data_IF_146665302994
#
_entry.id   IF_146665302994
#
_cell.length_a   1.000
_cell.length_b   1.000
_cell.length_c   1.000
_cell.angle_alpha   90.00
_cell.angle_beta   90.00
_cell.angle_gamma   90.00
#
_symmetry.space_group_name_H-M   'P 1'
#
loop_
_entity.id
_entity.type
_entity.pdbx_description
1 polymer ?
#
# COMPACT_ATOMS: atom_id res chain seq x y z
N UNK A 1 -11.12 8.14 12.66
CA UNK A 1 -10.72 8.01 11.15
C UNK A 1 -10.10 7.34 10.51
N UNK A 2 -10.21 6.70 9.99
CA UNK A 2 -9.39 5.17 9.36
C UNK A 2 -8.10 6.13 8.94
N UNK A 3 -6.99 6.59 8.61
CA UNK A 3 -6.35 6.69 7.65
C UNK A 3 -6.39 6.22 6.13
N UNK A 4 -6.13 7.10 4.80
CA UNK A 4 -6.64 6.28 3.94
C UNK A 4 -4.70 5.39 3.44
N UNK A 5 -5.41 5.05 2.51
CA UNK A 5 -4.40 3.84 1.55
C UNK A 5 -3.37 5.27 1.17
N UNK A 6 -3.85 6.34 0.62
CA UNK A 6 -3.36 7.74 -0.14
C UNK A 6 -2.64 8.27 0.39
N UNK A 7 -3.22 8.53 1.81
CA UNK A 7 -2.63 9.26 2.93
C UNK A 7 -1.16 8.46 3.72
N UNK A 8 -1.74 7.49 3.83
CA UNK A 8 0.05 6.62 4.58
C UNK A 8 0.89 6.72 3.34
N UNK A 9 0.73 6.00 2.28
CA UNK A 9 1.90 5.75 1.88
C UNK A 9 2.46 7.07 0.93
N UNK A 10 1.38 8.53 1.23
CA UNK A 10 2.34 9.95 0.74
C UNK A 10 2.90 9.89 1.97
N UNK A 11 2.83 10.24 2.80
CA UNK A 11 3.68 10.06 4.46
C UNK A 11 5.24 9.31 4.41
N UNK A 12 4.91 7.89 3.75
CA UNK A 12 5.80 6.51 3.70
C UNK A 12 6.70 7.15 2.73
N UNK A 13 6.30 7.71 1.63
CA UNK A 13 7.55 8.06 0.82
C UNK A 13 7.75 9.38 0.67
N UNK A 14 7.52 10.60 1.33
CA UNK A 14 8.01 11.60 2.50
C UNK A 14 9.53 10.93 3.13
N UNK A 15 8.95 10.25 4.20
CA UNK A 15 10.59 9.77 4.74
C UNK A 15 11.36 9.13 3.89
N UNK A 16 11.09 7.71 3.19
CA UNK A 16 11.77 7.52 2.00
C UNK A 16 12.77 8.49 0.78
N UNK A 17 12.21 9.44 0.84
CA UNK A 17 13.07 10.59 0.23
C UNK A 17 13.49 11.26 0.83
N UNK A 18 13.50 11.78 1.97
CA UNK A 18 14.36 12.46 3.06
C UNK A 18 15.27 11.09 3.75
N UNK A 19 15.15 9.72 3.10
CA UNK A 19 15.91 9.07 3.50
C UNK A 19 17.57 8.87 2.44
N UNK A 20 16.84 8.94 1.34
CA UNK A 20 17.27 9.40 0.06
C UNK A 20 18.60 10.17 -0.14
N UNK A 21 17.94 10.94 0.57
CA UNK A 21 18.31 12.58 0.40
C UNK A 21 19.93 12.40 1.51
N UNK A 22 19.95 11.54 2.47
CA UNK A 22 20.89 11.90 3.19
C UNK A 22 21.52 10.68 2.86
N UNK A 23 21.48 10.15 1.60
CA UNK A 23 22.55 8.92 0.96
C UNK A 23 22.07 7.40 1.05
N UNK A 24 20.85 7.48 2.22
CA UNK A 24 20.23 6.33 1.90
C UNK A 24 19.99 5.73 0.65
N UNK A 25 20.71 4.45 0.26
CA UNK A 25 19.88 3.47 -1.19
C UNK A 25 18.66 2.78 -0.79
N UNK A 26 17.35 2.98 -1.08
CA UNK A 26 16.20 2.70 -0.68
C UNK A 26 15.69 2.20 -1.98
N UNK A 27 15.47 0.97 -2.32
CA UNK A 27 14.87 0.53 -3.86
C UNK A 27 13.31 0.43 -3.39
N UNK A 28 12.94 0.33 -4.76
CA UNK A 28 11.33 0.27 -4.95
C UNK A 28 10.23 -1.16 -3.94
N UNK A 29 11.23 -1.57 -4.58
CA UNK A 29 11.18 -3.48 -3.42
C UNK A 29 10.67 -2.90 -1.94
N UNK A 30 11.88 -2.55 -1.66
CA UNK A 30 11.72 -2.15 -0.12
C UNK A 30 10.64 -1.47 0.65
N UNK A 31 10.62 -0.28 -0.96
CA UNK A 31 8.90 0.30 -0.43
C UNK A 31 7.83 -0.60 -0.51
N UNK A 32 8.05 -1.20 -1.57
CA UNK A 32 6.88 -2.41 -1.85
C UNK A 32 6.09 -2.92 -0.48
N UNK A 33 7.30 -3.68 -0.17
CA UNK A 33 7.04 -4.87 0.65
C UNK A 33 7.11 -4.41 2.20
N UNK A 34 7.66 -2.80 2.40
CA UNK A 34 7.18 -1.99 3.52
C UNK A 34 5.85 -1.42 3.61
N UNK A 35 5.42 -1.50 2.52
CA UNK A 35 3.67 -0.67 2.27
C UNK A 35 2.65 -1.93 2.88
N UNK A 36 3.00 -3.43 2.48
CA UNK A 36 2.25 -4.79 2.21
C UNK A 36 2.27 -4.75 3.97
N UNK A 37 3.87 -5.03 4.50
CA UNK A 37 3.54 -5.22 5.98
C UNK A 37 3.22 -4.54 6.55
N UNK A 38 3.27 -3.52 6.13
CA UNK A 38 2.51 -2.09 7.47
C UNK A 38 0.75 -1.72 7.24
N UNK A 39 0.12 -2.33 6.50
CA UNK A 39 -1.29 -2.27 6.25
C UNK A 39 -1.71 -3.39 7.52
N UNK A 40 -3.05 -2.31 7.55
CA UNK A 40 -3.95 -3.15 8.62
C UNK A 40 -4.21 -4.28 8.18
N UNK A 41 -4.62 -5.34 9.50
CA UNK A 41 -5.25 -6.58 8.56
C UNK A 41 -6.71 -6.68 8.07
N UNK A 42 -7.18 -5.83 7.66
CA UNK A 42 -8.52 -5.19 6.63
C UNK A 42 -7.72 -5.63 5.48
N UNK A 43 -6.76 -5.60 4.60
CA UNK A 43 -5.72 -5.12 3.75
C UNK A 43 -4.98 -6.48 3.43
N UNK A 44 -5.48 -7.82 4.70
CA UNK A 44 -5.11 -8.96 3.74
C UNK A 44 -5.07 -10.49 2.75
N UNK A 45 -6.48 -9.77 2.67
CA UNK A 45 -6.87 -10.73 1.31
C UNK A 45 -6.40 -10.25 0.40
N UNK A 46 -5.93 -8.71 -0.02
CA UNK A 46 -5.46 -8.04 -1.23
C UNK A 46 -4.04 -8.24 -1.18
N UNK A 47 -3.54 -7.95 -0.05
CA UNK A 47 -1.99 -8.59 0.15
C UNK A 47 -1.10 -10.07 0.07
N UNK A 48 -2.36 -11.00 0.33
CA UNK A 48 -2.50 -12.09 0.23
C UNK A 48 -2.11 -12.52 -1.56
N UNK A 49 -3.33 -11.92 -2.06
CA UNK A 49 -3.75 -12.13 -3.30
C UNK A 49 -2.23 -11.72 -4.32
N UNK A 50 -2.24 -10.15 -3.82
CA UNK A 50 -1.05 -9.73 -4.58
C UNK A 50 0.37 -10.71 -4.65
N UNK A 51 0.70 -11.00 -3.47
CA UNK A 51 1.82 -12.02 -3.35
C UNK A 51 1.80 -13.08 -4.17
N UNK A 52 0.55 -13.80 -4.29
CA UNK A 52 0.39 -15.00 -5.09
C UNK A 52 0.39 -14.54 -6.83
N UNK A 53 0.59 -13.21 -7.00
CA UNK A 53 0.09 -13.33 -8.29
C UNK A 53 0.91 -12.70 -9.22
N UNK A 54 1.92 -11.48 -8.29
CA UNK A 54 3.16 -10.74 -8.72
C UNK A 54 4.10 -11.26 -7.97
N UNK A 55 5.35 -10.47 -8.68
CA UNK A 55 6.52 -10.50 -8.42
C UNK A 55 7.20 -9.18 -8.05
N UNK A 56 6.90 -9.36 -6.66
CA UNK A 56 7.44 -7.86 -5.54
C UNK A 56 8.42 -7.25 -6.32
N UNK A 57 9.74 -8.07 -6.45
CA UNK A 57 10.87 -7.55 -6.83
C UNK A 57 10.91 -6.52 -7.86
N UNK A 58 9.80 -6.56 -8.69
CA UNK A 58 9.57 -5.77 -10.13
C UNK A 58 8.32 -5.11 -10.09
N UNK A 59 7.76 -5.25 -9.30
CA UNK A 59 6.66 -4.30 -8.91
C UNK A 59 6.72 -2.86 -8.65
N UNK A 60 6.44 -1.66 -9.28
CA UNK A 60 6.26 -0.49 -9.10
C UNK A 60 5.24 -0.15 -8.23
N UNK A 61 5.53 0.44 -7.16
CA UNK A 61 5.15 1.70 -5.95
C UNK A 61 3.78 2.09 -6.78
N UNK A 62 3.60 2.68 -7.85
CA UNK A 62 2.39 2.91 -8.40
C UNK A 62 1.23 2.15 -8.91
N UNK A 63 1.95 0.97 -9.17
CA UNK A 63 1.10 -0.44 -9.40
C UNK A 63 0.95 -1.12 -7.95
N UNK A 64 1.40 -1.03 -7.15
CA UNK A 64 0.60 -1.51 -5.92
C UNK A 64 0.25 -0.40 -5.34
N UNK A 65 -0.18 0.51 -5.42
CA UNK A 65 -0.97 1.65 -4.72
C UNK A 65 -1.94 2.09 -5.69
N UNK A 66 -2.12 1.02 -7.12
CA UNK A 66 -3.58 1.25 -7.94
C UNK A 66 -4.22 0.23 -7.10
N UNK A 67 -3.75 -0.76 -6.79
CA UNK A 67 -4.23 -2.04 -6.39
C UNK A 67 -4.90 -2.01 -5.03
N UNK A 68 -4.34 -1.52 -3.93
CA UNK A 68 -4.39 -1.12 -2.98
C UNK A 68 -5.86 0.21 -2.58
N UNK A 69 -5.68 1.09 -3.44
CA UNK A 69 -6.68 1.75 -3.45
C UNK A 69 -8.11 1.45 -4.30
N UNK A 70 -8.24 0.76 -5.24
CA UNK A 70 -9.45 -0.21 -5.96
C UNK A 70 -9.95 -0.71 -4.72
N UNK A 71 -9.21 -1.58 -3.86
CA UNK A 71 -9.58 -2.29 -3.02
C UNK A 71 -10.18 -1.73 -1.79
N UNK A 72 -9.32 -0.44 -1.37
CA UNK A 72 -10.20 0.23 0.14
C UNK A 72 -11.38 1.09 -0.57
N UNK A 73 -11.77 1.11 -1.66
CA UNK A 73 -13.01 1.79 -2.27
C UNK A 73 -13.82 1.24 -1.99
N UNK A 74 -13.86 -0.64 -2.68
CA UNK A 74 -14.44 -1.66 -2.36
C UNK A 74 -14.74 -1.95 -1.09
N UNK A 75 -14.05 -1.51 -0.04
CA UNK A 75 -14.20 -1.81 1.27
C UNK A 75 -15.21 -0.97 1.83
N UNK A 76 -14.93 0.48 1.98
CA UNK A 76 -15.94 1.62 1.66
C UNK A 76 -17.03 1.37 1.11
N UNK A 77 -17.52 1.12 0.06
CA UNK A 77 -18.51 1.26 -0.48
C UNK A 77 -19.11 -0.16 0.25
N UNK A 78 -18.67 -1.39 0.41
CA UNK A 78 -19.43 -2.33 1.16
C UNK A 78 -19.91 -1.65 2.67
N UNK A 79 -19.16 -1.81 3.12
CA UNK A 79 -19.37 -0.53 4.40
C UNK A 79 -20.56 0.23 4.83
N UNK A 80 -21.17 0.80 3.51
CA UNK A 80 -21.90 1.52 3.70
C UNK A 80 -23.31 0.96 3.16
N UNK A 81 -23.10 -0.51 2.24
CA UNK A 81 -24.61 -0.85 2.04
C UNK A 81 -24.90 -2.22 3.75
N UNK A 82 -24.15 -2.15 4.47
CA UNK A 82 -24.86 -2.99 5.91
C UNK A 82 -24.96 -2.49 6.88
N UNK A 83 -25.56 -0.38 6.57
CA UNK A 83 -26.26 0.51 7.12
C UNK A 83 -27.43 0.45 7.07
N UNK A 84 -28.24 -0.16 5.84
CA UNK A 84 -29.38 -0.20 5.70
C UNK A 84 -30.70 -1.09 5.87
#
# INVERSE_FOLDING_TARGET
MSESVSDYTSRLLAVVNEMKRYGETISDEQVVEKILHSLDEKFNFIIIAIEESKDLNTMSIDELMGFLQVHEEKLVKKNKQTTE
#
